data_IF_773525935018
#
_entry.id   IF_773525935018
#
_cell.length_a   1.000
_cell.length_b   1.000
_cell.length_c   1.000
_cell.angle_alpha   90.00
_cell.angle_beta   90.00
_cell.angle_gamma   90.00
#
_symmetry.space_group_name_H-M   'P 1'
#
loop_
_entity.id
_entity.type
_entity.pdbx_description
1 polymer ?
#
# COMPACT_ATOMS: atom_id res chain seq x y z
N UNK A 1 22.07 -16.58 -3.89
CA UNK A 1 21.14 -16.50 -2.68
C UNK A 1 20.22 -15.82 -3.03
N UNK A 2 18.35 -15.98 -3.28
CA UNK A 2 17.54 -15.32 -3.53
C UNK A 2 17.39 -14.38 -2.44
N UNK A 3 17.47 -12.97 -2.33
CA UNK A 3 17.23 -12.45 -1.22
C UNK A 3 15.76 -12.00 -1.58
N UNK A 4 14.72 -12.62 -0.90
CA UNK A 4 13.30 -12.29 -0.99
C UNK A 4 12.65 -10.67 -0.92
N UNK A 5 13.22 -10.03 -1.34
CA UNK A 5 12.40 -8.55 -1.27
C UNK A 5 11.05 -8.98 -2.21
N UNK A 6 10.09 -8.92 -0.66
CA UNK A 6 8.70 -9.26 -0.95
C UNK A 6 7.97 -8.28 -1.81
N UNK A 7 7.81 -8.33 -3.16
CA UNK A 7 6.89 -7.57 -3.57
C UNK A 7 5.74 -6.82 -3.18
N UNK A 8 4.88 -8.22 -2.88
CA UNK A 8 4.58 -8.63 -2.01
C UNK A 8 5.12 -10.46 -2.34
N UNK A 9 5.48 -11.18 -1.21
CA UNK A 9 5.52 -12.58 -1.49
C UNK A 9 4.27 -12.86 -2.63
N UNK A 10 4.30 -13.81 -4.10
CA UNK A 10 3.52 -14.33 -4.19
C UNK A 10 2.13 -14.35 -4.11
N UNK A 11 1.96 -12.83 -4.91
CA UNK A 11 0.29 -12.73 -5.04
C UNK A 11 0.16 -13.15 -6.06
N UNK A 12 1.09 -13.96 -6.56
CA UNK A 12 0.23 -15.63 -7.20
C UNK A 12 1.52 -16.70 -7.77
N UNK A 13 1.97 -17.22 -7.17
CA UNK A 13 2.96 -18.50 -7.68
C UNK A 13 1.82 -20.08 -6.95
N UNK A 14 1.01 -19.51 -6.42
CA UNK A 14 0.18 -20.75 -6.50
C UNK A 14 -1.39 -20.64 -7.00
N UNK A 15 -0.83 -20.60 -8.74
CA UNK A 15 -1.50 -20.37 -9.53
C UNK A 15 -1.26 -19.97 -10.94
N UNK A 16 -0.47 -19.12 -11.27
CA UNK A 16 -0.25 -18.24 -12.29
C UNK A 16 0.83 -18.85 -13.20
N UNK A 17 1.38 -19.82 -12.86
CA UNK A 17 2.28 -21.15 -13.97
C UNK A 17 1.58 -21.65 -14.55
N UNK A 18 0.37 -22.58 -13.49
CA UNK A 18 -0.73 -22.59 -14.59
C UNK A 18 -1.70 -22.58 -14.85
N UNK A 19 -2.05 -20.98 -15.06
CA UNK A 19 -2.66 -20.67 -15.52
C UNK A 19 -1.78 -20.35 -17.36
N UNK A 20 -0.90 -20.03 -17.08
CA UNK A 20 0.13 -19.66 -18.37
C UNK A 20 0.63 -21.01 -19.07
N UNK A 21 0.73 -22.24 -17.92
CA UNK A 21 0.48 -23.69 -18.77
C UNK A 21 -0.89 -23.78 -19.49
N UNK A 22 -2.48 -23.27 -19.19
CA UNK A 22 -3.47 -23.89 -19.11
C UNK A 22 -3.88 -23.30 -20.94
N UNK A 23 -3.08 -22.00 -20.28
CA UNK A 23 -4.04 -20.58 -21.56
C UNK A 23 -2.64 -19.93 -21.61
N UNK A 24 -1.76 -20.13 -21.95
CA UNK A 24 -0.66 -19.11 -22.83
C UNK A 24 -0.74 -18.01 -23.50
N UNK A 25 -1.76 -17.94 -24.37
CA UNK A 25 -2.27 -17.03 -25.33
C UNK A 25 -2.84 -15.76 -24.23
N UNK A 26 -3.96 -16.47 -23.73
CA UNK A 26 -4.39 -15.14 -22.48
C UNK A 26 -3.57 -14.33 -21.95
N UNK A 27 -2.79 -15.05 -21.20
CA UNK A 27 -1.93 -14.29 -20.38
C UNK A 27 -0.25 -14.35 -20.98
N UNK A 28 -0.20 -14.16 -22.20
CA UNK A 28 0.45 -13.55 -22.99
C UNK A 28 1.49 -12.03 -22.84
N UNK A 29 0.99 -11.41 -22.29
CA UNK A 29 1.12 -10.29 -21.56
C UNK A 29 1.41 -10.13 -19.73
N UNK A 30 1.13 -11.54 -19.15
CA UNK A 30 1.71 -11.45 -17.92
C UNK A 30 0.32 -11.21 -17.19
N UNK A 31 0.68 -11.03 -15.51
CA UNK A 31 -1.08 -10.66 -14.68
C UNK A 31 -1.23 -9.22 -14.45
N UNK A 32 -2.14 -8.59 -14.63
CA UNK A 32 -2.57 -7.25 -13.48
C UNK A 32 -3.30 -7.89 -12.55
N UNK A 33 -2.64 -7.28 -11.45
CA UNK A 33 -3.12 -7.49 -9.87
C UNK A 33 -3.72 -6.23 -10.04
N UNK A 34 -5.15 -6.32 -9.53
CA UNK A 34 -6.08 -5.06 -9.03
C UNK A 34 -5.82 -4.67 -7.48
N UNK A 35 -5.58 -3.39 -6.91
CA UNK A 35 -5.25 -3.44 -5.53
C UNK A 35 -6.22 -2.42 -5.38
N UNK A 36 -6.99 -2.32 -3.85
CA UNK A 36 -8.02 -1.34 -3.51
C UNK A 36 -7.01 -0.67 -2.42
N UNK A 37 -7.11 0.48 -2.41
CA UNK A 37 -6.60 1.25 -1.12
C UNK A 37 -7.90 2.18 -0.55
N UNK A 38 -8.08 1.94 0.89
CA UNK A 38 -8.58 3.03 1.67
C UNK A 38 -8.15 3.42 3.15
N UNK A 39 -8.79 4.97 2.64
CA UNK A 39 -8.18 5.60 3.72
C UNK A 39 -9.40 6.23 4.92
N UNK A 40 -9.31 6.31 5.62
CA UNK A 40 -10.34 6.86 6.39
C UNK A 40 -9.11 7.29 7.87
N UNK A 41 -9.40 9.07 7.39
CA UNK A 41 -9.06 9.71 8.35
C UNK A 41 -9.69 10.67 9.14
N UNK A 42 -9.20 11.07 10.33
CA UNK A 42 -10.32 11.57 11.11
C UNK A 42 -9.49 12.76 11.74
N UNK A 43 -9.72 14.18 12.41
CA UNK A 43 -9.01 15.24 12.84
C UNK A 43 -10.38 15.31 13.86
N UNK A 44 -10.05 15.31 15.29
CA UNK A 44 -10.24 15.55 16.21
C UNK A 44 -10.19 17.09 16.78
N UNK A 45 -10.75 18.39 17.07
CA UNK A 45 -10.50 19.18 17.40
C UNK A 45 -10.51 19.01 18.99
N UNK A 46 -9.98 19.29 20.47
CA UNK A 46 -9.82 18.65 21.59
C UNK A 46 -10.45 19.93 22.18
N UNK A 47 -10.91 20.95 22.21
CA UNK A 47 -11.75 22.03 22.79
C UNK A 47 -13.35 21.78 22.87
N UNK A 48 -13.92 21.31 21.46
CA UNK A 48 -14.98 20.93 21.05
C UNK A 48 -15.53 19.57 20.58
N UNK A 49 -14.24 18.75 20.73
CA UNK A 49 -14.95 17.49 20.29
C UNK A 49 -15.18 16.86 19.25
N UNK A 50 -15.77 18.03 18.30
CA UNK A 50 -15.71 18.28 16.77
C UNK A 50 -14.85 17.42 15.79
N UNK A 51 -15.46 16.32 15.00
CA UNK A 51 -14.47 15.12 14.40
C UNK A 51 -15.05 15.83 12.96
N UNK A 52 -13.90 16.26 11.99
CA UNK A 52 -13.80 15.99 10.43
C UNK A 52 -13.51 14.65 10.10
N UNK A 53 -14.01 14.09 9.16
CA UNK A 53 -13.65 12.60 9.10
C UNK A 53 -13.60 12.88 7.22
N UNK A 54 -12.49 11.75 6.75
CA UNK A 54 -12.62 11.86 5.27
C UNK A 54 -12.16 10.36 4.92
N UNK A 55 -12.55 9.41 3.67
CA UNK A 55 -12.80 8.52 3.77
C UNK A 55 -12.76 8.29 1.77
N UNK A 56 -11.30 8.11 1.27
CA UNK A 56 -10.92 8.01 0.31
C UNK A 56 -10.19 6.61 0.00
N UNK A 57 -11.35 5.93 -1.16
CA UNK A 57 -11.01 5.15 -2.27
C UNK A 57 -10.12 5.17 -3.30
N UNK A 58 -9.00 4.66 -3.67
CA UNK A 58 -8.28 4.38 -4.73
C UNK A 58 -8.30 3.15 -5.12
N UNK A 59 -8.42 2.69 -6.09
CA UNK A 59 -8.27 1.52 -7.22
C UNK A 59 -6.90 1.92 -7.88
N UNK A 60 -6.29 0.62 -7.98
CA UNK A 60 -4.52 0.96 -8.42
C UNK A 60 -4.55 -0.47 -9.73
N UNK A 61 -4.24 -0.53 -10.62
CA UNK A 61 -4.22 -1.72 -11.50
C UNK A 61 -1.87 -1.90 -11.46
N UNK A 62 -1.57 -2.98 -11.17
CA UNK A 62 -0.45 -3.09 -11.21
C UNK A 62 0.76 -4.41 -11.92
N UNK A 63 1.48 -3.81 -12.46
CA UNK A 63 1.89 -5.34 -13.37
C UNK A 63 3.12 -5.18 -13.00
N UNK A 64 3.83 -6.57 -12.58
CA UNK A 64 5.18 -6.78 -12.45
C UNK A 64 6.04 -7.00 -13.67
N UNK A 65 7.33 -6.43 -13.48
CA UNK A 65 8.31 -6.48 -14.97
C UNK A 65 9.88 -6.68 -14.24
N UNK A 66 10.97 -7.08 -15.39
CA UNK A 66 12.56 -6.77 -14.70
C UNK A 66 13.12 -5.54 -15.57
N UNK A 67 13.41 -4.80 -14.07
CA UNK A 67 14.26 -3.38 -14.72
C UNK A 67 15.55 -3.73 -14.81
N UNK A 68 16.08 -4.70 -14.69
CA UNK A 68 18.28 -4.98 -15.24
C UNK A 68 18.04 -6.56 -15.95
N UNK A 69 17.19 -7.45 -16.08
CA UNK A 69 17.50 -9.06 -16.41
C UNK A 69 15.68 -9.75 -16.84
N UNK A 70 15.97 -10.44 -17.82
CA UNK A 70 14.76 -11.15 -18.09
C UNK A 70 14.19 -11.84 -17.49
N UNK A 71 15.07 -12.70 -16.21
CA UNK A 71 15.09 -13.95 -15.84
C UNK A 71 14.37 -13.53 -14.19
N UNK A 72 14.03 -12.23 -14.05
CA UNK A 72 13.75 -11.71 -12.65
C UNK A 72 12.66 -10.61 -12.15
N UNK A 73 11.72 -10.52 -12.24
CA UNK A 73 10.52 -9.72 -11.81
C UNK A 73 11.27 -8.67 -10.49
N UNK A 74 11.70 -7.71 -10.89
CA UNK A 74 12.28 -7.30 -9.30
C UNK A 74 12.11 -5.39 -9.67
N UNK A 75 10.76 -5.52 -10.17
CA UNK A 75 9.82 -3.88 -10.46
C UNK A 75 8.73 -3.91 -10.41
N UNK A 76 7.63 -3.48 -10.07
CA UNK A 76 5.95 -3.18 -10.02
C UNK A 76 5.72 -1.82 -10.39
N UNK A 77 5.31 -1.98 -11.54
CA UNK A 77 4.50 -0.81 -12.48
C UNK A 77 3.22 -0.64 -11.63
N UNK A 78 2.71 0.36 -11.24
CA UNK A 78 0.97 0.53 -10.93
C UNK A 78 0.57 2.12 -11.93
N UNK A 79 -0.80 1.61 -12.09
CA UNK A 79 -1.51 2.87 -12.55
C UNK A 79 -2.90 3.16 -11.99
N UNK A 80 -3.39 4.39 -12.00
CA UNK A 80 -4.59 4.66 -10.97
C UNK A 80 -5.87 4.19 -12.04
N UNK A 81 -6.47 3.49 -11.47
CA UNK A 81 -7.46 3.32 -12.36
C UNK A 81 -8.83 4.39 -12.00
N UNK A 82 -9.20 4.58 -10.91
CA UNK A 82 -10.53 5.62 -10.36
C UNK A 82 -9.34 5.93 -8.97
N UNK A 83 -10.29 6.93 -8.46
CA UNK A 83 -10.67 7.20 -6.48
C UNK A 83 -11.70 8.13 -6.57
N UNK A 84 -11.92 7.69 -5.18
CA UNK A 84 -13.35 8.54 -4.92
C UNK A 84 -12.93 9.06 -3.32
N UNK A 85 -13.46 10.23 -3.02
CA UNK A 85 -13.50 10.84 -1.86
C UNK A 85 -14.72 11.69 -1.22
N UNK A 86 -14.72 11.09 -0.28
CA UNK A 86 -15.92 11.68 0.60
C UNK A 86 -15.47 12.46 2.10
N UNK A 87 -15.84 13.39 2.37
CA UNK A 87 -15.80 14.49 3.71
C UNK A 87 -16.69 14.36 4.33
N UNK A 88 -17.02 14.37 5.70
CA UNK A 88 -18.05 14.32 6.73
C UNK A 88 -17.78 14.61 8.07
N UNK A 89 -18.54 15.74 8.46
CA UNK A 89 -18.55 15.86 9.81
C UNK A 89 -19.26 15.43 11.06
N UNK A 90 -18.55 15.00 11.59
CA UNK A 90 -19.65 14.28 12.42
C UNK A 90 -19.56 15.39 13.92
N UNK A 91 -20.74 15.67 14.17
CA UNK A 91 -21.28 16.21 15.70
C UNK A 91 -21.66 15.53 16.62
N UNK A 92 -21.67 15.30 17.85
CA UNK A 92 -21.93 14.54 18.50
C UNK A 92 -23.77 13.81 18.76
N UNK A 93 -24.11 14.28 17.79
CA UNK A 93 -25.35 13.32 17.46
C UNK A 93 -25.35 12.05 17.16
N UNK A 94 -25.90 11.14 18.07
CA UNK A 94 -26.03 9.75 17.29
C UNK A 94 -26.70 9.54 15.93
N UNK A 95 -27.12 10.56 14.99
CA UNK A 95 -27.14 11.00 13.70
C UNK A 95 -26.41 10.17 13.00
N UNK A 96 -26.61 8.85 11.71
CA UNK A 96 -25.55 9.09 10.67
C UNK A 96 -25.14 10.75 10.39
N UNK A 97 -23.63 10.16 9.52
CA UNK A 97 -23.10 11.31 9.36
C UNK A 97 -23.96 12.19 8.00
N UNK A 98 -24.41 13.40 8.31
CA UNK A 98 -24.70 13.59 6.78
C UNK A 98 -23.78 14.72 5.76
N UNK A 99 -23.73 13.44 5.29
CA UNK A 99 -22.60 13.83 3.77
C UNK A 99 -22.92 15.88 3.06
N UNK A 100 -22.98 16.39 4.32
CA UNK A 100 -23.41 17.90 3.71
C UNK A 100 -21.60 17.79 2.97
N UNK A 101 -21.65 17.92 1.81
CA UNK A 101 -21.09 18.19 0.74
C UNK A 101 -21.38 17.04 -0.74
N UNK A 102 -22.13 17.22 -1.79
CA UNK A 102 -21.57 17.26 -3.43
C UNK A 102 -19.97 16.42 -3.44
N UNK A 103 -20.10 15.09 -4.01
CA UNK A 103 -19.22 14.29 -4.41
C UNK A 103 -18.08 14.97 -5.08
N UNK A 104 -17.06 15.42 -3.75
CA UNK A 104 -16.09 16.40 -4.22
C UNK A 104 -15.08 15.23 -4.97
N UNK A 105 -15.09 14.71 -6.20
CA UNK A 105 -14.41 14.24 -7.22
C UNK A 105 -13.01 14.52 -7.23
N UNK A 106 -12.28 13.96 -5.99
CA UNK A 106 -11.24 13.84 -6.34
C UNK A 106 -10.52 12.94 -7.71
N UNK A 107 -11.68 12.51 -8.37
CA UNK A 107 -11.43 11.72 -9.18
C UNK A 107 -10.91 12.19 -10.84
N UNK A 108 -10.58 13.89 -10.85
CA UNK A 108 -10.41 13.80 -12.48
C UNK A 108 -8.52 14.33 -12.44
N UNK A 109 -7.68 14.44 -11.29
CA UNK A 109 -6.77 14.39 -11.77
C UNK A 109 -5.88 13.49 -11.36
N UNK A 110 -5.74 12.09 -10.62
CA UNK A 110 -4.76 11.32 -10.43
C UNK A 110 -5.24 10.19 -11.55
N UNK A 111 -6.16 10.11 -12.16
CA UNK A 111 -6.42 8.98 -13.05
C UNK A 111 -5.55 8.81 -14.11
N UNK A 112 -4.94 7.26 -14.60
CA UNK A 112 -4.11 6.93 -15.58
C UNK A 112 -2.97 7.42 -14.94
N UNK A 113 -2.63 7.97 -13.95
CA UNK A 113 -1.36 8.35 -13.30
C UNK A 113 -0.24 6.98 -13.10
N UNK A 114 0.82 7.40 -13.54
CA UNK A 114 1.61 5.39 -13.60
C UNK A 114 2.98 6.04 -12.41
N UNK A 115 3.27 5.47 -11.47
CA UNK A 115 4.43 5.00 -11.02
C UNK A 115 5.21 3.47 -10.91
N UNK A 116 6.78 3.47 -10.70
CA UNK A 116 7.34 1.93 -11.02
C UNK A 116 8.15 2.07 -9.30
N UNK A 117 7.77 0.88 -8.96
CA UNK A 117 8.69 0.39 -7.47
C UNK A 117 9.57 -0.11 -7.94
N UNK A 118 10.55 -0.06 -7.66
CA UNK A 118 11.65 -0.92 -7.91
C UNK A 118 12.49 -1.21 -6.93
N UNK A 119 12.76 -2.85 -6.51
CA UNK A 119 12.63 -4.13 -5.72
C UNK A 119 14.53 -4.27 -5.55
N UNK A 120 14.94 -3.81 -4.52
CA UNK A 120 16.34 -4.33 -4.48
C UNK A 120 16.10 -5.48 -2.95
N UNK A 121 17.26 -6.27 -2.38
CA UNK A 121 17.45 -7.21 -1.78
C UNK A 121 17.23 -6.69 0.21
N UNK A 122 16.64 -5.25 -0.08
CA UNK A 122 16.74 -4.31 1.21
C UNK A 122 15.19 -4.13 0.92
N UNK A 123 14.63 -4.52 0.02
CA UNK A 123 12.48 -3.93 -0.27
C UNK A 123 12.53 -2.45 -1.55
N UNK A 124 11.85 -1.55 -1.63
CA UNK A 124 11.70 -0.71 -2.26
C UNK A 124 12.97 0.24 -2.01
N UNK A 125 13.77 0.46 -2.76
CA UNK A 125 14.77 1.01 -3.03
C UNK A 125 14.77 2.56 -3.90
N UNK A 126 14.08 2.33 -4.85
CA UNK A 126 14.27 3.74 -5.84
C UNK A 126 11.71 3.62 -6.08
N UNK A 127 10.77 4.42 -6.32
CA UNK A 127 10.03 5.12 -6.69
C UNK A 127 10.43 5.95 -7.71
N UNK A 128 9.70 5.71 -8.95
CA UNK A 128 9.69 6.50 -10.31
C UNK A 128 8.36 7.10 -10.65
N UNK A 129 8.35 7.87 -10.61
CA UNK A 129 6.88 8.87 -11.39
C UNK A 129 7.12 9.68 -12.55
N UNK A 130 5.99 9.92 -13.13
CA UNK A 130 6.07 10.93 -14.38
C UNK A 130 6.44 12.22 -13.35
N UNK A 131 7.49 12.91 -14.40
CA UNK A 131 8.13 14.52 -13.96
C UNK A 131 6.63 15.31 -13.72
N UNK A 132 5.45 15.73 -13.89
CA UNK A 132 4.22 15.87 -13.84
C UNK A 132 3.64 15.86 -12.37
N UNK A 133 4.03 14.81 -12.14
CA UNK A 133 4.02 13.92 -10.75
C UNK A 133 3.35 15.59 -9.36
N UNK A 134 2.70 15.47 -8.97
CA UNK A 134 2.26 16.61 -7.63
C UNK A 134 2.71 16.10 -6.70
N UNK A 135 2.89 17.01 -5.47
CA UNK A 135 3.17 16.02 -4.01
C UNK A 135 1.66 15.83 -3.32
N UNK A 136 0.70 15.67 -3.65
CA UNK A 136 -0.44 15.08 -3.29
C UNK A 136 -0.41 13.84 -3.91
N UNK A 137 0.22 13.45 -5.46
CA UNK A 137 -0.20 12.55 -6.00
C UNK A 137 0.85 11.75 -5.66
N UNK A 138 2.20 12.14 -5.17
CA UNK A 138 3.12 11.26 -4.76
C UNK A 138 3.26 11.05 -3.22
N UNK A 139 2.23 11.02 -2.54
CA UNK A 139 1.93 10.79 -1.15
C UNK A 139 0.93 9.54 -1.52
N UNK A 140 0.42 9.86 -2.18
CA UNK A 140 -0.87 8.23 -2.32
C UNK A 140 0.25 7.42 -3.10
N UNK A 141 1.12 7.52 -3.84
CA UNK A 141 2.12 6.72 -4.30
C UNK A 141 2.98 6.03 -3.34
N UNK A 142 3.88 6.65 -2.75
CA UNK A 142 4.22 6.38 -1.51
C UNK A 142 3.41 5.80 -0.33
N UNK A 143 2.14 6.21 -0.17
CA UNK A 143 1.34 5.05 0.75
C UNK A 143 0.82 3.91 0.06
N UNK A 144 0.62 3.34 -1.36
CA UNK A 144 0.85 2.30 -1.77
C UNK A 144 1.99 1.12 -1.56
N UNK A 145 3.17 2.29 -1.79
CA UNK A 145 4.36 1.78 -1.80
C UNK A 145 4.57 1.41 -0.36
N UNK A 146 4.78 1.79 0.81
CA UNK A 146 4.62 1.59 2.34
C UNK A 146 4.00 0.02 2.76
N UNK A 147 2.72 0.46 2.10
CA UNK A 147 1.71 -0.66 1.90
C UNK A 147 1.89 -2.62 1.35
N UNK A 148 2.90 -2.12 0.42
CA UNK A 148 3.51 -3.00 -0.12
C UNK A 148 5.20 -3.46 0.08
N UNK A 149 5.96 -2.65 0.86
CA UNK A 149 7.07 -2.73 1.18
C UNK A 149 7.35 -3.61 2.44
N UNK A 150 7.59 -5.04 2.03
CA UNK A 150 8.01 -5.84 3.32
C UNK A 150 9.77 -6.18 3.17
N UNK A 151 10.35 -5.61 3.58
CA UNK A 151 11.52 -6.05 3.75
C UNK A 151 12.09 -6.45 5.06
N UNK A 152 12.04 -7.89 4.39
CA UNK A 152 12.22 -8.98 5.71
C UNK A 152 13.06 -9.89 4.52
N UNK A 153 14.22 -9.38 4.24
CA UNK A 153 16.08 -10.44 4.11
C UNK A 153 15.99 -11.74 4.58
N UNK A 154 15.08 -11.92 5.81
CA UNK A 154 15.56 -12.60 7.04
C UNK A 154 14.92 -13.96 7.62
N UNK A 155 13.86 -14.13 6.39
CA UNK A 155 12.49 -15.32 6.29
C UNK A 155 13.84 -16.75 6.06
N UNK A 156 15.01 -16.48 6.28
CA UNK A 156 15.15 -18.13 6.26
C UNK A 156 15.71 -18.75 7.42
N UNK A 157 15.41 -17.92 8.72
CA UNK A 157 15.14 -18.70 9.97
C UNK A 157 14.51 -19.62 10.49
N UNK A 158 15.14 -21.32 10.68
CA UNK A 158 14.52 -21.96 11.26
C UNK A 158 13.40 -22.28 12.02
N UNK A 159 12.89 -21.06 12.56
CA UNK A 159 11.68 -20.96 13.67
C UNK A 159 10.63 -20.76 12.96
N UNK A 160 9.05 -21.27 13.46
CA UNK A 160 8.05 -21.24 13.01
C UNK A 160 7.42 -20.17 13.10
N UNK A 161 7.74 -18.94 13.98
CA UNK A 161 7.64 -17.44 14.06
C UNK A 161 8.78 -16.95 14.72
N UNK A 162 8.89 -15.64 13.91
CA UNK A 162 10.27 -14.63 15.02
C UNK A 162 9.75 -13.25 14.41
N UNK A 163 10.65 -12.76 14.89
CA UNK A 163 10.86 -11.15 15.32
C UNK A 163 12.15 -10.83 14.62
N UNK A 164 11.95 -9.21 13.77
CA UNK A 164 12.98 -8.73 13.19
C UNK A 164 13.14 -7.15 14.05
N UNK A 165 14.02 -7.06 14.37
CA UNK A 165 14.04 -5.61 14.59
C UNK A 165 15.15 -4.99 13.56
N UNK A 166 14.41 -3.28 12.78
CA UNK A 166 15.17 -2.91 11.95
C UNK A 166 14.89 -1.40 12.23
N UNK A 167 15.66 -0.52 11.21
CA UNK A 167 15.48 0.72 11.06
C UNK A 167 14.77 0.10 9.50
N UNK A 168 13.88 1.01 9.26
CA UNK A 168 12.92 1.36 8.05
C UNK A 168 12.46 2.43 7.60
N UNK A 169 12.44 2.31 6.21
CA UNK A 169 11.12 3.62 5.46
C UNK A 169 10.26 3.22 6.09
N UNK A 170 9.27 4.31 6.60
CA UNK A 170 7.55 4.53 6.93
C UNK A 170 7.20 5.62 6.27
N UNK A 171 5.97 5.25 6.36
CA UNK A 171 5.42 6.57 6.43
C UNK A 171 5.11 8.08 7.34
N UNK A 172 5.84 7.41 8.74
CA UNK A 172 5.98 8.30 9.46
C UNK A 172 7.79 8.91 9.80
N UNK A 173 8.46 8.15 8.73
CA UNK A 173 9.55 8.41 8.42
C UNK A 173 10.43 7.33 8.62
N UNK A 174 12.02 7.25 8.59
CA UNK A 174 12.84 6.19 9.28
C UNK A 174 12.91 5.99 10.77
N UNK A 175 12.50 4.75 10.80
CA UNK A 175 12.04 4.46 11.88
C UNK A 175 12.91 3.16 12.62
N UNK A 176 13.13 3.05 14.17
CA UNK A 176 13.09 1.93 14.45
C UNK A 176 11.89 0.91 14.42
N UNK A 177 11.70 0.12 14.05
CA UNK A 177 10.41 -0.63 13.89
C UNK A 177 11.25 -2.65 14.78
N UNK A 178 9.87 -2.97 15.11
CA UNK A 178 9.57 -4.54 15.59
C UNK A 178 8.61 -4.88 14.46
N UNK A 179 9.63 -6.18 13.93
CA UNK A 179 7.93 -6.77 12.87
C UNK A 179 8.46 -8.37 13.04
N UNK A 180 7.05 -8.69 13.68
CA UNK A 180 6.69 -9.99 14.51
C UNK A 180 5.76 -10.49 13.22
N UNK A 181 6.55 -11.61 12.84
CA UNK A 181 6.09 -13.06 11.48
C UNK A 181 5.26 -14.07 12.35
N UNK A 182 3.86 -14.68 12.19
CA UNK A 182 3.35 -15.64 12.70
C UNK A 182 3.77 -16.75 11.71
N UNK A 183 3.64 -18.06 12.46
CA UNK A 183 3.98 -19.22 11.67
C UNK A 183 4.14 -19.36 10.26
N UNK A 184 5.34 -20.13 9.99
CA UNK A 184 5.69 -20.30 8.48
C UNK A 184 4.72 -21.22 7.70
N UNK A 185 3.65 -20.88 6.52
CA UNK A 185 2.82 -21.47 5.80
C UNK A 185 3.61 -22.84 5.57
N UNK A 186 3.41 -24.16 5.86
CA UNK A 186 3.61 -24.99 5.34
C UNK A 186 2.55 -25.30 4.43
N UNK A 187 2.70 -24.53 3.09
CA UNK A 187 2.21 -24.76 1.86
C UNK A 187 1.66 -26.35 1.11
N UNK A 188 0.96 -27.06 2.16
CA UNK A 188 0.53 -28.40 1.78
C UNK A 188 0.60 -28.16 0.46
N UNK A 189 0.33 -29.08 -0.83
CA UNK A 189 0.27 -29.00 -1.92
C UNK A 189 -1.50 -28.94 -2.19
N UNK A 190 -1.97 -27.69 -1.99
CA UNK A 190 -3.30 -27.56 -2.14
C UNK A 190 -3.57 -27.54 -3.33
N UNK A 191 -4.55 -28.54 -3.67
CA UNK A 191 -4.37 -28.59 -5.39
C UNK A 191 -5.33 -27.38 -5.62
N UNK A 192 -4.91 -26.53 -6.73
CA UNK A 192 -5.49 -25.08 -7.26
C UNK A 192 -6.93 -25.90 -7.97
N UNK A 193 -8.12 -25.44 -7.58
CA UNK A 193 -9.44 -26.17 -8.03
C UNK A 193 -9.93 -24.86 -8.61
N UNK A 194 -9.43 -23.63 -8.45
CA UNK A 194 -10.13 -22.34 -9.42
C UNK A 194 -9.96 -23.06 -11.16
N UNK A 195 -10.70 -22.76 -12.08
CA UNK A 195 -10.41 -22.76 -13.26
C UNK A 195 -9.83 -21.55 -13.99
N UNK A 196 -8.70 -21.33 -14.39
CA UNK A 196 -8.02 -20.82 -15.31
C UNK A 196 -8.92 -20.19 -16.29
N UNK A 197 -9.81 -18.98 -15.93
CA UNK A 197 -10.37 -18.24 -16.71
C UNK A 197 -10.21 -17.12 -17.45
N UNK A 198 -10.80 -16.11 -17.34
CA UNK A 198 -10.43 -14.89 -17.95
C UNK A 198 -10.28 -13.39 -16.74
N UNK A 199 -10.39 -14.57 -15.71
CA UNK A 199 -10.11 -13.50 -14.05
C UNK A 199 -10.26 -14.79 -13.05
N UNK A 200 -9.13 -14.70 -11.86
CA UNK A 200 -8.94 -15.05 -10.57
C UNK A 200 -9.69 -14.80 -10.03
N UNK A 201 -10.79 -15.11 -9.30
CA UNK A 201 -11.56 -14.47 -8.19
C UNK A 201 -10.72 -14.75 -6.83
N UNK A 202 -10.39 -14.00 -6.02
CA UNK A 202 -10.05 -13.55 -4.55
C UNK A 202 -10.88 -14.33 -3.70
N UNK A 203 -10.84 -14.82 -2.81
CA UNK A 203 -11.82 -15.25 -1.50
C UNK A 203 -11.25 -14.13 -0.52
N UNK A 204 -12.49 -13.74 -0.34
CA UNK A 204 -12.20 -12.55 1.25
C UNK A 204 -12.19 -13.26 2.23
N UNK A 205 -11.37 -13.64 3.33
CA UNK A 205 -11.02 -14.12 4.62
C UNK A 205 -11.72 -13.54 5.31
N UNK A 206 -12.35 -14.79 6.10
CA UNK A 206 -13.15 -14.02 7.20
C UNK A 206 -11.48 -14.31 8.74
N UNK A 207 -11.27 -13.70 9.25
CA UNK A 207 -10.39 -13.47 10.29
C UNK A 207 -10.55 -15.19 11.11
N UNK A 208 -9.69 -16.43 11.40
CA UNK A 208 -9.93 -17.10 11.51
C UNK A 208 -10.14 -18.24 10.58
N UNK A 209 -10.19 -18.06 9.44
CA UNK A 209 -10.13 -19.22 8.40
C UNK A 209 -8.77 -20.25 8.56
N UNK A 210 -9.04 -21.68 8.07
CA UNK A 210 -8.19 -22.29 7.88
C UNK A 210 -7.44 -22.82 7.13
N UNK A 211 -6.89 -21.98 6.47
CA UNK A 211 -6.23 -21.61 5.18
C UNK A 211 -5.26 -20.93 5.57
N UNK A 212 -4.07 -21.64 4.88
CA UNK A 212 -2.30 -21.75 4.78
C UNK A 212 -2.74 -19.98 5.06
N UNK A 213 -1.83 -19.01 6.04
CA UNK A 213 -1.90 -17.40 6.16
C UNK A 213 -0.81 -17.00 6.55
N UNK A 214 -0.43 -16.22 6.29
CA UNK A 214 1.04 -15.71 6.90
C UNK A 214 0.53 -13.85 7.76
N UNK A 215 0.75 -13.74 8.93
CA UNK A 215 0.06 -12.42 9.75
C UNK A 215 1.56 -12.04 9.87
N UNK A 216 1.51 -10.87 9.63
CA UNK A 216 3.16 -10.01 9.58
C UNK A 216 2.65 -8.83 10.07
N UNK A 217 3.08 -8.46 11.58
CA UNK A 217 2.87 -7.51 12.83
C UNK A 217 3.79 -6.48 11.88
N UNK A 218 3.85 -5.33 12.25
CA UNK A 218 5.31 -4.19 12.23
C UNK A 218 4.35 -3.16 13.03
N UNK A 219 5.35 -3.16 14.08
CA UNK A 219 5.28 -1.84 15.15
C UNK A 219 6.66 -0.70 15.19
N UNK A 220 6.13 0.41 14.85
CA UNK A 220 7.16 1.17 14.64
C UNK A 220 7.27 2.29 16.23
N UNK A 221 8.74 2.43 16.61
CA UNK A 221 8.77 3.04 17.76
C UNK A 221 8.79 4.30 17.35
N UNK A 222 8.07 5.30 17.46
CA UNK A 222 7.38 6.83 16.90
C UNK A 222 8.53 7.53 17.62
N UNK A 223 9.36 7.43 19.25
CA UNK A 223 10.18 7.83 19.29
C UNK A 223 11.70 8.26 18.61
N UNK A 224 11.56 7.01 17.79
CA UNK A 224 12.57 6.97 17.30
C UNK A 224 12.92 6.85 15.51
N UNK A 225 11.75 8.30 15.21
CA UNK A 225 11.97 8.21 13.78
C UNK A 225 12.66 9.51 13.07
N UNK A 226 13.50 9.50 12.56
CA UNK A 226 14.37 10.57 12.36
C UNK A 226 13.55 11.68 11.48
N UNK A 227 12.42 11.67 11.26
CA UNK A 227 11.64 12.44 9.71
C UNK A 227 10.24 12.32 10.34
N UNK A 228 9.13 13.01 10.89
CA UNK A 228 7.99 13.10 10.42
C UNK A 228 7.55 13.43 8.89
N UNK A 229 6.95 12.87 7.97
CA UNK A 229 6.16 13.20 6.93
C UNK A 229 4.95 13.31 7.49
N UNK A 230 4.13 14.91 7.43
CA UNK A 230 3.20 14.79 7.54
C UNK A 230 2.18 14.28 6.61
N UNK A 231 1.44 13.14 7.35
CA UNK A 231 0.36 12.39 6.22
C UNK A 231 -1.16 13.20 6.97
N UNK A 232 -1.86 13.66 6.16
CA UNK A 232 -3.40 14.15 6.04
C UNK A 232 -3.17 15.60 5.22
N UNK A 233 -3.87 15.87 4.57
CA UNK A 233 -3.88 17.13 3.79
C UNK A 233 -2.60 17.46 2.91
N UNK A 234 -3.37 17.60 1.32
CA UNK A 234 -2.71 17.51 0.15
C UNK A 234 -1.28 18.40 0.50
N UNK A 235 0.04 18.02 -0.01
CA UNK A 235 1.01 18.44 -0.09
C UNK A 235 0.96 19.80 -1.18
N UNK A 236 0.59 20.49 -0.99
CA UNK A 236 0.63 21.87 -1.70
C UNK A 236 1.10 22.82 -0.35
N UNK A 237 2.55 22.71 -0.87
CA UNK A 237 3.71 23.59 -0.43
C UNK A 237 4.24 23.26 1.38
N UNK A 238 5.89 23.20 1.24
CA UNK A 238 6.11 23.15 2.67
C UNK A 238 6.47 24.95 3.66
N UNK A 239 4.82 25.63 3.16
CA UNK A 239 5.23 26.89 3.40
C UNK A 239 3.77 26.57 4.54
N UNK A 240 3.25 25.96 4.67
CA UNK A 240 2.24 25.53 6.21
C UNK A 240 2.30 24.97 7.40
N UNK A 241 2.95 25.75 8.48
CA UNK A 241 3.63 25.30 9.46
C UNK A 241 2.82 24.59 10.45
N UNK A 242 2.61 23.41 9.80
CA UNK A 242 2.24 22.08 10.29
C UNK A 242 2.98 21.60 11.14
N UNK A 243 2.71 21.25 12.77
CA UNK A 243 4.00 19.90 13.02
C UNK A 243 3.24 18.90 13.80
N UNK A 244 3.49 18.15 12.89
CA UNK A 244 2.96 16.80 13.33
C UNK A 244 3.62 15.59 13.80
N UNK A 245 3.21 15.07 15.18
CA UNK A 245 3.56 14.01 16.07
C UNK A 245 2.73 12.89 15.93
N UNK A 246 3.73 11.96 15.44
CA UNK A 246 2.74 10.13 15.62
C UNK A 246 3.11 9.92 16.68
N UNK A 247 1.63 9.42 17.97
CA UNK A 247 1.87 9.24 19.09
C UNK A 247 2.10 7.35 18.75
N UNK A 248 1.36 6.62 17.63
CA UNK A 248 1.12 5.24 17.43
C UNK A 248 1.27 5.36 15.61
N UNK A 249 2.36 3.78 15.48
CA UNK A 249 1.80 3.41 14.40
C UNK A 249 2.25 1.64 13.79
N UNK A 250 0.91 1.16 13.72
CA UNK A 250 1.12 -0.14 13.44
C UNK A 250 0.50 -1.11 12.16
N UNK A 251 0.95 -1.62 11.88
CA UNK A 251 0.46 -2.41 10.22
C UNK A 251 0.49 -3.86 10.69
N UNK A 252 -0.80 -4.22 9.62
CA UNK A 252 -0.49 -5.91 9.98
C UNK A 252 -0.81 -6.32 8.44
N UNK A 253 -0.09 -7.17 7.99
CA UNK A 253 0.11 -7.79 6.98
C UNK A 253 -0.89 -8.80 7.01
N UNK A 254 -1.49 -9.61 5.79
CA UNK A 254 -1.76 -10.87 5.35
C UNK A 254 -1.75 -11.10 4.43
N UNK A 255 -1.19 -12.62 4.34
CA UNK A 255 -0.68 -12.69 2.84
C UNK A 255 -1.02 -14.13 3.03
N UNK A 256 -1.93 -14.53 1.74
CA UNK A 256 -2.58 -16.22 1.45
C UNK A 256 -2.32 -16.74 0.07
N UNK A 257 -2.70 -17.91 -0.16
CA UNK A 257 -2.34 -18.24 -1.21
C UNK A 257 -3.48 -17.14 -2.97
N UNK A 258 -4.00 -16.93 -2.06
CA UNK A 258 -5.22 -15.86 -3.51
C UNK A 258 -5.25 -14.15 -2.92
N UNK A 259 -4.55 -14.09 -2.37
CA UNK A 259 -5.02 -12.74 -1.25
C UNK A 259 -3.74 -11.96 -0.75
N UNK A 260 -4.13 -10.92 -0.59
CA UNK A 260 -3.08 -10.26 0.38
C UNK A 260 -3.99 -8.81 0.77
N UNK A 261 -3.86 -8.31 2.29
CA UNK A 261 -4.30 -7.57 2.83
C UNK A 261 -3.23 -6.65 3.56
N UNK A 262 -3.24 -5.18 3.89
CA UNK A 262 -2.29 -4.76 4.70
C UNK A 262 -3.51 -3.46 5.67
N UNK A 263 -3.04 -3.76 6.85
CA UNK A 263 -3.77 -2.29 7.44
C UNK A 263 -2.75 -1.91 8.68
N UNK A 264 -2.50 -0.26 8.45
CA UNK A 264 -2.11 0.51 9.06
C UNK A 264 -3.25 1.43 10.05
N UNK A 265 -3.07 1.34 11.54
CA UNK A 265 -3.52 2.40 11.56
C UNK A 265 -2.49 3.36 12.32
N UNK A 266 -2.59 4.37 12.76
CA UNK A 266 -1.83 5.45 12.95
C UNK A 266 -2.81 6.41 13.56
N UNK A 267 -2.30 6.70 15.05
CA UNK A 267 -2.53 8.08 15.83
C UNK A 267 -1.53 8.67 15.71
N UNK A 268 -1.72 10.21 15.84
CA UNK A 268 -0.81 11.12 16.49
C UNK A 268 -1.85 12.87 16.93
N UNK A 269 -1.15 14.13 16.89
CA UNK A 269 -1.48 15.19 16.88
C UNK A 269 -0.72 16.15 15.83
N UNK A 270 -1.27 16.83 15.46
CA UNK A 270 -1.07 18.10 14.25
C UNK A 270 -1.38 19.63 15.59
N UNK A 271 -0.01 20.11 15.43
CA UNK A 271 -0.23 21.69 16.22
C UNK A 271 0.20 22.48 14.78
N UNK A 272 -1.37 23.73 14.48
CA UNK A 272 -0.88 24.96 14.10
C UNK A 272 -0.91 26.05 14.72
N UNK A 273 0.47 26.19 13.89
CA UNK A 273 1.07 27.85 14.52
C UNK A 273 0.56 28.77 14.88
N UNK A 274 -0.66 29.04 14.85
CA UNK A 274 -1.75 29.80 15.03
C UNK A 274 -2.93 29.52 15.63
N UNK A 275 -3.23 28.16 16.18
CA UNK A 275 -3.77 27.32 17.01
C UNK A 275 -3.17 26.77 18.15
N UNK A 276 -3.37 27.45 19.42
CA UNK A 276 -3.14 27.05 20.60
C UNK A 276 -2.87 26.03 21.14
N UNK A 277 -3.96 25.11 20.68
CA UNK A 277 -4.19 23.77 21.18
C UNK A 277 -4.13 22.58 19.68
N UNK A 278 -3.43 21.81 20.09
CA UNK A 278 -3.43 20.17 19.51
C UNK A 278 -3.90 19.54 19.00
N UNK A 279 -4.47 19.30 17.63
CA UNK A 279 -5.58 18.34 16.75
C UNK A 279 -5.41 17.02 16.95
N UNK A 280 -6.03 16.34 17.28
CA UNK A 280 -6.00 14.89 17.16
C UNK A 280 -6.29 14.18 16.44
N UNK A 281 -5.07 13.40 15.26
CA UNK A 281 -5.39 12.32 14.16
C UNK A 281 -5.49 11.62 14.48
N UNK A 282 -6.20 10.70 13.84
CA UNK A 282 -6.43 9.58 13.16
C UNK A 282 -6.29 8.52 12.50
N UNK A 283 -5.34 8.13 11.46
CA UNK A 283 -5.32 7.26 10.25
C UNK A 283 -6.02 5.64 10.43
N UNK A 284 -6.93 5.18 9.47
CA UNK A 284 -6.58 3.65 8.74
C UNK A 284 -6.23 3.87 7.43
N UNK A 285 -5.63 2.84 6.97
CA UNK A 285 -5.23 2.64 5.63
C UNK A 285 -5.17 1.27 5.56
N UNK A 286 -6.35 1.08 4.76
CA UNK A 286 -6.79 -0.71 4.31
C UNK A 286 -6.14 -0.78 2.47
N UNK A 287 -4.89 -2.09 2.44
CA UNK A 287 -5.04 -2.30 0.76
C UNK A 287 -5.08 -3.27 0.78
N UNK A 288 -5.57 -3.79 -0.21
CA UNK A 288 -6.16 -5.22 -0.54
C UNK A 288 -6.07 -5.70 -1.78
N UNK A 289 -5.33 -7.09 -2.12
CA UNK A 289 -5.86 -7.60 -3.73
C UNK A 289 -7.27 -7.55 -3.63
N UNK A 290 -8.12 -7.30 -5.16
CA UNK A 290 -9.46 -7.61 -5.27
C UNK A 290 -9.55 -8.26 -6.60
N UNK A 291 -8.55 -8.39 -7.69
CA UNK A 291 -8.13 -9.29 -8.75
C UNK A 291 -6.60 -9.62 -9.12
N UNK A 292 -6.97 -10.57 -10.11
CA UNK A 292 -5.86 -10.48 -10.90
C UNK A 292 -6.31 -11.16 -12.73
N UNK A 293 -6.17 -10.18 -13.25
CA UNK A 293 -6.70 -10.45 -15.25
C UNK A 293 -5.41 -10.62 -15.31
N UNK A 294 -5.74 -11.43 -16.70
CA UNK A 294 -4.67 -11.16 -17.65
C UNK A 294 -4.50 -10.00 -18.27
N UNK A 295 -3.60 -9.56 -19.01
CA UNK A 295 -2.98 -8.21 -18.95
C UNK A 295 -3.35 -8.07 -20.74
N UNK A 296 -4.11 -7.15 -21.25
CA UNK A 296 -4.76 -7.10 -22.53
C UNK A 296 -3.82 -6.73 -23.59
N UNK A 297 -2.56 -6.05 -22.93
CA UNK A 297 -1.86 -5.62 -23.85
C UNK A 297 0.25 -5.47 -23.38
N UNK A 298 1.05 -5.16 -24.33
CA UNK A 298 2.73 -5.19 -23.99
C UNK A 298 2.45 -4.08 -22.29
N UNK A 299 3.48 -4.67 -21.99
CA UNK A 299 3.71 -2.75 -20.52
C UNK A 299 4.26 -1.76 -21.16
N UNK A 300 3.85 -1.01 -21.01
CA UNK A 300 4.68 0.55 -21.23
C UNK A 300 5.29 1.00 -20.36
N UNK A 301 6.63 1.20 -20.35
CA UNK A 301 7.48 1.94 -18.94
C UNK A 301 7.22 3.29 -19.08
N UNK A 302 7.66 3.76 -17.88
CA UNK A 302 7.80 5.27 -17.24
C UNK A 302 8.51 5.84 -18.69
N UNK A 303 9.63 5.41 -18.54
CA UNK A 303 10.87 5.91 -19.62
C UNK A 303 10.60 5.52 -21.13
N UNK A 304 9.67 4.74 -21.85
CA UNK A 304 9.10 4.60 -22.58
C UNK A 304 7.97 5.61 -23.06
N UNK A 305 7.37 5.76 -22.39
CA UNK A 305 5.99 6.44 -22.66
C UNK A 305 6.15 8.31 -22.79
N UNK A 306 7.44 8.97 -21.92
CA UNK A 306 7.72 10.19 -21.83
C UNK A 306 8.91 10.82 -22.54
N UNK A 307 9.48 9.74 -22.71
CA UNK A 307 10.78 10.41 -23.49
C UNK A 307 11.86 11.28 -23.12
N UNK A 308 11.48 11.23 -21.22
CA UNK A 308 12.65 11.96 -20.81
C UNK A 308 12.76 11.48 -19.10
N UNK A 309 13.36 12.10 -18.44
CA UNK A 309 13.80 11.10 -17.51
C UNK A 309 13.15 11.03 -16.72
N UNK A 310 12.55 9.80 -15.66
CA UNK A 310 11.40 9.90 -14.75
C UNK A 310 11.95 10.24 -13.38
N UNK A 311 10.88 11.27 -12.64
CA UNK A 311 11.67 11.92 -11.46
C UNK A 311 11.63 10.32 -10.30
N UNK A 312 12.62 10.75 -9.83
CA UNK A 312 13.08 9.66 -8.95
C UNK A 312 12.49 10.18 -7.45
N UNK A 313 11.77 10.07 -6.81
CA UNK A 313 10.70 9.63 -5.35
C UNK A 313 11.80 8.75 -4.38
N UNK A 314 11.90 9.77 -3.46
CA UNK A 314 12.59 8.83 -1.76
C UNK A 314 11.44 8.67 -1.38
N UNK A 315 10.96 7.50 -1.05
CA UNK A 315 10.09 6.49 0.14
C UNK A 315 10.47 7.65 1.52
#
# INVERSE_FOLDING_TARGET
MKSLSVIPFIIGLIGYDKCVQDSPDLWKYGAEYTYRMKVNSSLTYAPTKKKSCSNNTIIFKCRSFSAASEDQADALQCRVQSGKSYQYNINNSLQPPKFDSEEVQFNVQIKDKIFEMLYNKNGIHELRTDPSTTGAETVIFKTLAHHLNLEASDFDQTEDSFTIYKREHSMIGLCKSQIDISTKIKFKSEQWTSRCSDKIHLETFTYGDKHPLIVINKTRDTTQCTFGIPHLFGDNQPNASYNISKSSSFTEFVVAPQSFGSLTVSEGTLSVSHLPQKIITTEFIDVRLISIDPATEPLKRITEIHSSTAKIVEL
#
